data_IF_445483042803
#
_entry.id   IF_445483042803
#
_cell.length_a   1.000
_cell.length_b   1.000
_cell.length_c   1.000
_cell.angle_alpha   90.00
_cell.angle_beta   90.00
_cell.angle_gamma   90.00
#
_symmetry.space_group_name_H-M   'P 1'
#
loop_
_entity.id
_entity.type
_entity.pdbx_description
1 polymer ?
#
# COMPACT_ATOMS: atom_id res chain seq x y z
N UNK A 1 12.27 17.29 5.99
CA UNK A 1 12.64 17.44 4.80
C UNK A 1 11.75 17.88 4.34
N UNK A 2 12.02 19.45 3.31
CA UNK A 2 11.18 19.82 2.50
C UNK A 2 10.90 18.94 1.34
N UNK A 3 9.73 19.51 1.34
CA UNK A 3 8.65 18.50 0.03
C UNK A 3 8.66 18.76 -1.39
N UNK A 4 10.54 19.25 -1.37
CA UNK A 4 10.68 19.79 -2.98
C UNK A 4 11.95 18.87 -3.59
N UNK A 5 11.98 17.38 -2.80
CA UNK A 5 13.27 16.53 -3.44
C UNK A 5 12.69 15.47 -3.39
N UNK A 6 12.60 14.83 -4.83
CA UNK A 6 11.82 13.22 -4.88
C UNK A 6 13.24 12.06 -4.52
N UNK A 7 13.03 10.69 -3.54
CA UNK A 7 13.82 10.33 -3.16
C UNK A 7 14.58 9.94 -4.22
N UNK A 8 16.31 9.62 -4.39
CA UNK A 8 16.80 9.16 -5.67
C UNK A 8 17.42 8.11 -5.53
N UNK A 9 16.38 7.60 -6.85
CA UNK A 9 16.24 5.68 -7.11
C UNK A 9 18.07 4.85 -7.47
N UNK A 10 18.87 6.35 -7.71
CA UNK A 10 19.89 6.16 -8.48
C UNK A 10 21.07 5.38 -7.59
N UNK A 11 20.70 4.87 -6.88
CA UNK A 11 22.09 4.17 -5.93
C UNK A 11 21.21 2.85 -5.46
N UNK A 12 20.25 2.56 -5.79
CA UNK A 12 19.70 1.41 -5.24
C UNK A 12 20.05 0.40 -6.61
N UNK A 13 19.74 -1.17 -6.18
CA UNK A 13 19.94 -2.32 -6.98
C UNK A 13 18.79 -2.48 -7.07
N UNK A 14 18.45 -2.16 -8.34
CA UNK A 14 17.11 -2.46 -8.98
C UNK A 14 16.34 -4.10 -8.64
N UNK A 15 17.57 -4.70 -8.63
CA UNK A 15 16.94 -6.43 -8.29
C UNK A 15 16.88 -6.38 -6.55
N UNK A 16 17.31 -6.22 -5.85
CA UNK A 16 17.07 -6.16 -4.47
C UNK A 16 15.82 -5.06 -4.32
N UNK A 17 15.82 -3.84 -5.03
CA UNK A 17 14.78 -2.96 -4.17
C UNK A 17 13.51 -3.76 -4.71
N UNK A 18 13.32 -4.79 -6.05
CA UNK A 18 12.20 -5.28 -6.84
C UNK A 18 11.99 -6.53 -5.52
N UNK A 19 12.75 -6.71 -4.55
CA UNK A 19 12.80 -8.29 -3.97
C UNK A 19 12.19 -7.68 -2.60
N UNK A 20 12.58 -6.08 -2.24
CA UNK A 20 11.79 -5.73 -0.78
C UNK A 20 10.48 -5.08 -1.28
N UNK A 21 10.04 -4.71 -2.47
CA UNK A 21 8.81 -4.90 -2.75
C UNK A 21 7.88 -5.85 -2.96
N UNK A 22 8.57 -6.86 -3.38
CA UNK A 22 7.79 -8.39 -3.88
C UNK A 22 7.48 -8.69 -2.16
N UNK A 23 8.45 -8.56 -0.73
CA UNK A 23 8.09 -8.79 0.46
C UNK A 23 7.37 -8.24 0.93
N UNK A 24 7.12 -7.02 1.03
CA UNK A 24 6.12 -5.79 1.16
C UNK A 24 4.69 -6.13 1.13
N UNK A 25 4.71 -6.21 -0.63
CA UNK A 25 3.58 -6.60 -0.97
C UNK A 25 2.88 -7.81 -1.01
N UNK A 26 3.82 -8.95 -0.67
CA UNK A 26 3.32 -10.37 0.27
C UNK A 26 2.68 -9.72 1.35
N UNK A 27 2.97 -9.43 2.15
CA UNK A 27 2.71 -8.82 3.84
C UNK A 27 1.44 -8.41 3.18
N UNK A 28 1.16 -7.30 2.55
CA UNK A 28 -0.25 -6.28 2.43
C UNK A 28 -1.33 -7.32 1.90
N UNK A 29 -1.07 -8.76 1.43
CA UNK A 29 -2.08 -9.29 1.24
C UNK A 29 -2.57 -9.90 2.47
N UNK A 30 -2.00 -9.86 3.53
CA UNK A 30 -2.75 -10.50 4.91
C UNK A 30 -3.03 -8.89 5.38
N UNK A 31 -2.97 -8.00 5.40
CA UNK A 31 -4.23 -6.94 5.84
C UNK A 31 -5.13 -6.85 4.38
N UNK A 32 -5.25 -7.00 3.24
CA UNK A 32 -6.25 -7.41 2.41
C UNK A 32 -7.55 -8.60 3.02
N UNK A 33 -6.68 -9.71 3.50
CA UNK A 33 -7.25 -11.00 3.70
C UNK A 33 -8.33 -10.36 4.69
N UNK A 34 -7.69 -9.61 5.99
CA UNK A 34 -8.36 -9.10 6.59
C UNK A 34 -9.17 -8.24 6.99
N UNK A 35 -9.17 -7.42 5.56
CA UNK A 35 -10.09 -6.64 5.23
C UNK A 35 -11.29 -6.78 4.53
N UNK A 36 -10.75 -7.83 4.15
CA UNK A 36 -12.22 -9.07 3.29
C UNK A 36 -12.91 -9.62 4.31
N UNK A 37 -12.06 -10.34 5.17
CA UNK A 37 -13.10 -10.92 5.97
C UNK A 37 -14.13 -10.60 7.18
N UNK A 38 -13.42 -8.95 7.42
CA UNK A 38 -14.00 -8.39 8.40
C UNK A 38 -13.94 -7.10 8.49
N UNK A 39 -13.54 -6.06 7.07
CA UNK A 39 -13.80 -4.85 6.93
C UNK A 39 -14.70 -4.58 6.46
N UNK A 40 -15.52 -3.02 6.56
CA UNK A 40 -16.34 -2.73 5.97
C UNK A 40 -17.32 -3.21 4.60
N UNK A 41 -16.13 -3.76 3.34
CA UNK A 41 -16.54 -4.29 2.29
C UNK A 41 -17.04 -5.83 2.40
N UNK A 42 -16.89 -6.29 3.66
CA UNK A 42 -17.13 -7.91 4.09
C UNK A 42 -18.24 -8.62 3.27
N UNK A 43 -17.60 -9.72 2.83
CA UNK A 43 -18.85 -10.40 1.74
C UNK A 43 -19.61 -9.48 0.78
N UNK A 44 -18.57 -8.79 0.08
CA UNK A 44 -18.79 -8.03 -1.42
C UNK A 44 -17.70 -8.19 -1.92
N UNK A 45 -18.22 -8.62 -3.69
CA UNK A 45 -17.37 -8.52 -4.85
C UNK A 45 -16.33 -7.18 -4.82
N UNK A 46 -16.56 -6.42 -3.94
CA UNK A 46 -16.11 -4.85 -4.35
C UNK A 46 -14.16 -5.26 -4.22
N UNK A 47 -13.54 -3.75 -4.74
CA UNK A 47 -12.16 -3.82 -4.29
C UNK A 47 -12.33 -3.70 -2.93
N UNK A 48 -10.51 -4.65 -2.67
CA UNK A 48 -10.35 -4.85 -1.16
C UNK A 48 -9.39 -3.31 -0.93
N UNK A 49 -9.58 -2.62 -0.33
CA UNK A 49 -8.64 -1.24 -0.36
C UNK A 49 -8.08 -0.94 1.04
N UNK A 50 -6.98 -0.75 1.38
CA UNK A 50 -6.32 -0.24 2.43
C UNK A 50 -5.86 1.18 2.30
N UNK A 51 -5.04 1.71 3.58
CA UNK A 51 -5.37 3.08 4.00
C UNK A 51 -3.44 3.05 4.25
N UNK A 52 -2.73 4.46 3.69
CA UNK A 52 -1.75 4.86 4.16
C UNK A 52 -1.71 5.84 5.35
N UNK A 53 -0.78 5.70 6.38
CA UNK A 53 -1.05 6.57 7.40
C UNK A 53 0.53 7.04 7.33
N UNK A 54 0.69 8.32 7.18
CA UNK A 54 1.73 8.95 6.98
C UNK A 54 2.70 8.96 8.15
N UNK A 55 1.45 9.63 9.51
CA UNK A 55 2.05 9.53 10.46
C UNK A 55 3.24 8.54 11.52
N UNK A 56 2.43 7.16 11.02
CA UNK A 56 3.04 5.61 11.31
C UNK A 56 4.11 5.54 10.46
N UNK A 57 4.12 5.91 9.05
CA UNK A 57 4.63 4.95 7.88
C UNK A 57 4.22 3.68 8.20
N UNK A 58 2.82 3.54 7.78
CA UNK A 58 2.12 2.47 7.88
C UNK A 58 1.54 2.05 6.86
N UNK A 59 1.15 0.73 6.84
CA UNK A 59 -0.51 0.58 5.59
C UNK A 59 -1.39 -0.68 6.86
N UNK A 60 -2.63 0.15 6.68
CA UNK A 60 -3.40 -0.24 7.65
C UNK A 60 -4.41 -0.36 7.09
N UNK A 61 -5.56 -1.96 7.73
CA UNK A 61 -6.85 -1.85 7.57
C UNK A 61 -7.82 -0.91 7.60
N UNK A 62 -8.77 -0.88 7.01
CA UNK A 62 -10.14 0.15 7.66
C UNK A 62 -10.08 -0.85 8.95
N UNK A 63 -10.88 0.19 10.06
CA UNK A 63 -11.26 -0.31 11.82
C UNK A 63 -12.36 -1.30 10.98
N UNK A 64 -12.01 -2.37 11.91
CA UNK A 64 -12.78 -3.82 11.85
C UNK A 64 -13.54 -3.64 13.43
N UNK A 65 -15.01 -3.48 12.59
CA UNK A 65 -15.98 -2.97 14.13
C UNK A 65 -15.61 -1.54 14.74
N UNK A 66 -15.76 -1.28 15.99
CA UNK A 66 -15.26 0.00 16.36
C UNK A 66 -14.19 0.37 16.42
N UNK A 67 -13.10 -0.48 17.14
CA UNK A 67 -11.92 -0.13 17.81
C UNK A 67 -10.66 -0.56 17.21
N UNK A 68 -10.90 -1.71 16.70
CA UNK A 68 -9.13 -2.59 15.82
C UNK A 68 -9.26 -2.52 14.43
N UNK A 69 -8.30 -2.73 14.30
CA UNK A 69 -7.21 -2.00 12.90
C UNK A 69 -5.85 -2.84 12.98
N UNK A 70 -5.58 -3.75 11.77
CA UNK A 70 -4.64 -4.15 11.49
C UNK A 70 -3.47 -3.34 11.03
N UNK A 71 -2.12 -3.16 11.04
CA UNK A 71 -1.15 -2.42 10.96
C UNK A 71 0.29 -2.90 10.23
N UNK A 72 0.58 -2.56 9.32
CA UNK A 72 1.78 -3.44 8.91
C UNK A 72 2.72 -1.68 8.66
N UNK A 73 4.06 -1.67 9.67
CA UNK A 73 4.90 -0.40 8.99
C UNK A 73 5.72 -0.47 9.03
N UNK A 74 6.46 0.25 8.00
CA UNK A 74 7.54 0.23 7.26
C UNK A 74 8.61 1.55 7.82
N UNK A 75 9.89 1.04 7.36
CA UNK A 75 10.59 0.15 6.77
C UNK A 75 10.88 -1.05 7.47
N UNK A 76 10.00 -1.46 9.11
CA UNK A 76 10.69 -2.61 9.74
C UNK A 76 10.32 -3.61 9.18
N UNK A 77 8.87 -3.85 8.34
CA UNK A 77 7.91 -5.11 7.93
C UNK A 77 7.44 -5.69 9.26
N UNK A 78 6.61 -4.61 10.32
CA UNK A 78 5.89 -5.21 11.63
C UNK A 78 4.47 -5.04 11.21
N UNK A 79 3.79 -6.01 12.14
CA UNK A 79 2.10 -5.97 11.65
C UNK A 79 2.03 -6.02 13.01
N UNK A 80 0.98 -5.53 13.48
CA UNK A 80 0.53 -5.65 14.83
C UNK A 80 -1.00 -4.65 14.77
N UNK A 81 -2.04 -4.53 15.58
CA UNK A 81 -3.10 -4.61 15.73
C UNK A 81 -3.01 -3.21 16.71
N UNK A 82 -4.04 -2.60 16.44
CA UNK A 82 -4.28 -1.32 16.85
C UNK A 82 -5.37 -1.34 17.45
N UNK A 83 -5.80 -0.98 18.90
CA UNK A 83 -6.96 -0.76 19.75
C UNK A 83 -6.76 -0.16 20.52
N UNK A 84 -8.15 0.73 20.42
CA UNK A 84 -8.82 1.38 20.95
C UNK A 84 -7.68 3.06 20.60
N UNK A 85 -6.91 2.89 19.89
CA UNK A 85 -6.01 4.21 19.54
C UNK A 85 -4.61 3.84 20.24
N UNK A 86 -4.49 2.52 20.29
CA UNK A 86 -3.29 2.37 20.85
C UNK A 86 -2.46 0.99 20.01
N UNK A 87 -1.05 0.61 20.26
CA UNK A 87 -0.47 -0.34 19.72
C UNK A 87 -0.62 -1.47 20.42
N UNK A 88 -1.52 -2.93 20.30
CA UNK A 88 -1.39 -3.84 21.32
C UNK A 88 0.06 -4.20 21.18
N UNK A 89 0.59 -5.11 22.53
CA UNK A 89 1.96 -5.70 23.00
C UNK A 89 2.39 -6.56 21.86
N UNK A 90 1.41 -7.47 20.97
CA UNK A 90 2.23 -8.46 20.43
C UNK A 90 2.18 -8.47 19.32
N UNK A 91 3.11 -7.38 18.82
CA UNK A 91 3.82 -7.09 17.38
C UNK A 91 4.70 -8.57 17.12
N UNK A 92 3.93 -8.68 15.10
CA UNK A 92 4.81 -9.58 15.10
C UNK A 92 6.16 -8.79 14.16
N UNK A 93 7.31 -9.58 13.87
CA UNK A 93 8.74 -8.44 12.90
C UNK A 93 8.00 -9.76 12.10
N UNK A 94 8.76 -9.53 10.78
CA UNK A 94 8.61 -10.20 9.60
C UNK A 94 9.90 -11.51 9.24
N UNK A 95 10.37 -10.78 10.14
CA UNK A 95 11.86 -11.08 10.06
C UNK A 95 12.23 -13.00 10.49
N UNK A 96 12.98 -13.55 9.80
CA UNK A 96 13.04 -14.93 9.42
C UNK A 96 11.53 -15.75 9.16
N UNK A 97 10.69 -14.96 9.56
CA UNK A 97 9.20 -15.50 9.56
C UNK A 97 8.90 -16.39 7.91
N UNK A 98 7.89 -16.98 7.94
CA UNK A 98 7.41 -17.19 6.23
C UNK A 98 6.21 -16.69 6.50
N UNK A 99 5.30 -17.01 5.02
CA UNK A 99 3.74 -16.19 5.06
C UNK A 99 3.09 -17.53 5.47
N UNK A 100 3.18 -18.70 6.27
CA UNK A 100 2.43 -19.12 7.10
C UNK A 100 2.64 -19.01 8.61
N UNK A 101 3.98 -18.77 8.97
CA UNK A 101 3.80 -18.38 10.26
C UNK A 101 2.72 -17.00 10.53
N UNK A 102 3.21 -15.80 9.58
CA UNK A 102 2.31 -14.99 9.28
C UNK A 102 0.60 -15.02 9.54
N UNK A 103 0.74 -16.27 9.08
CA UNK A 103 -1.16 -16.47 9.13
C UNK A 103 -1.44 -17.15 10.47
N UNK A 104 -0.56 -18.25 10.72
CA UNK A 104 -0.59 -18.72 12.20
C UNK A 104 -0.88 -17.62 13.26
N UNK A 105 -0.19 -16.44 13.14
CA UNK A 105 0.06 -15.25 14.03
C UNK A 105 -1.12 -14.77 13.89
N UNK A 106 -1.44 -14.18 12.81
CA UNK A 106 -2.88 -13.88 12.55
C UNK A 106 -4.38 -14.27 12.92
N UNK A 107 -4.52 -15.82 12.47
CA UNK A 107 -5.51 -16.31 13.19
C UNK A 107 -5.45 -16.51 15.02
N UNK A 108 -3.61 -16.15 15.42
CA UNK A 108 -4.08 -16.89 16.73
C UNK A 108 -4.60 -14.99 17.44
N UNK A 109 -4.02 -14.32 17.53
CA UNK A 109 -4.27 -12.96 17.73
C UNK A 109 -5.45 -12.59 17.51
N UNK A 110 -6.32 -12.99 16.06
CA UNK A 110 -7.77 -13.22 16.17
C UNK A 110 -8.75 -13.71 17.11
N UNK A 111 -8.24 -14.98 17.73
CA UNK A 111 -8.92 -15.66 18.72
C UNK A 111 -8.63 -15.10 19.94
N UNK A 112 -7.41 -14.41 20.73
CA UNK A 112 -7.43 -13.76 21.54
C UNK A 112 -8.10 -12.47 21.72
N UNK A 113 -8.88 -12.13 20.60
CA UNK A 113 -9.68 -10.81 20.47
C UNK A 113 -11.09 -10.98 20.73
N UNK A 114 -11.17 -12.70 20.48
CA UNK A 114 -12.43 -13.03 20.69
C UNK A 114 -13.48 -12.85 18.97
N UNK A 115 -12.40 -12.63 18.28
CA UNK A 115 -13.15 -12.46 16.61
C UNK A 115 -13.29 -13.78 16.05
N UNK A 116 -14.24 -14.09 15.58
CA UNK A 116 -14.99 -15.75 14.74
C UNK A 116 -13.77 -15.75 13.72
N UNK A 117 -12.67 -16.53 13.95
CA UNK A 117 -11.93 -17.10 12.62
C UNK A 117 -12.69 -17.75 11.91
N UNK A 118 -13.57 -18.64 12.06
CA UNK A 118 -13.92 -18.94 10.80
C UNK A 118 -14.72 -18.08 9.94
N UNK A 119 -14.71 -17.18 9.78
CA UNK A 119 -15.08 -15.73 8.96
C UNK A 119 -13.69 -15.19 8.15
N UNK A 120 -12.91 -15.78 9.21
CA UNK A 120 -11.24 -15.46 7.72
C UNK A 120 -11.25 -16.18 6.55
N UNK A 121 -11.03 -15.33 5.64
CA UNK A 121 -10.73 -16.31 4.02
C UNK A 121 -9.25 -15.43 3.65
N UNK A 122 -8.86 -16.82 3.22
CA UNK A 122 -7.52 -16.72 2.11
C UNK A 122 -7.57 -15.99 0.89
N UNK A 123 -9.20 -16.54 0.47
CA UNK A 123 -9.63 -15.78 -1.08
C UNK A 123 -9.22 -14.38 -1.57
N UNK A 124 -8.85 -13.88 -2.30
CA UNK A 124 -8.99 -12.34 -2.55
C UNK A 124 -9.14 -12.42 -4.24
N UNK A 125 -10.03 -11.03 -4.71
CA UNK A 125 -10.33 -11.05 -6.23
C UNK A 125 -10.09 -11.25 -7.00
N UNK A 126 -8.04 -11.40 -7.09
CA UNK A 126 -7.44 -11.20 -7.85
C UNK A 126 -6.14 -12.39 -7.86
N UNK A 127 -5.16 -11.87 -8.54
CA UNK A 127 -4.44 -12.90 -8.94
C UNK A 127 -3.23 -12.87 -7.86
N UNK A 128 -3.00 -13.82 -6.81
CA UNK A 128 -1.40 -13.43 -5.89
C UNK A 128 -0.73 -14.96 -6.27
N UNK A 129 -0.69 -16.15 -7.03
CA UNK A 129 0.17 -16.76 -7.82
C UNK A 129 1.66 -16.21 -7.33
N UNK A 130 2.09 -15.07 -7.88
CA UNK A 130 3.63 -14.55 -7.63
C UNK A 130 3.53 -13.74 -6.76
N UNK A 131 3.13 -14.33 -5.58
CA UNK A 131 3.26 -13.52 -4.21
C UNK A 131 4.23 -15.15 -3.55
N UNK A 132 4.81 -14.58 -2.06
CA UNK A 132 5.24 -15.53 -1.06
C UNK A 132 4.08 -15.89 -0.52
N UNK A 133 4.32 -17.16 -0.75
CA UNK A 133 3.48 -18.66 -0.02
C UNK A 133 3.65 -19.21 0.54
N UNK A 134 3.12 -20.24 1.29
CA UNK A 134 3.75 -21.77 2.48
C UNK A 134 4.82 -21.38 3.03
N UNK A 135 5.56 -21.66 3.91
CA UNK A 135 6.60 -22.16 4.12
C UNK A 135 8.30 -22.41 4.34
N UNK A 136 7.88 -22.72 2.98
CA UNK A 136 9.42 -22.70 1.91
C UNK A 136 10.22 -21.45 1.91
N UNK A 137 9.66 -20.42 2.11
CA UNK A 137 10.35 -19.00 1.79
C UNK A 137 10.19 -18.42 3.34
N UNK A 138 11.10 -17.56 3.59
CA UNK A 138 11.05 -16.21 4.45
C UNK A 138 11.20 -15.25 4.50
N UNK A 139 10.63 -13.82 5.08
CA UNK A 139 10.86 -12.70 4.93
C UNK A 139 12.40 -12.41 5.46
N UNK A 140 13.12 -11.05 4.90
CA UNK A 140 13.97 -11.04 5.27
C UNK A 140 13.85 -9.27 5.40
N UNK A 141 13.09 -8.42 5.96
CA UNK A 141 13.60 -7.16 6.09
C UNK A 141 15.30 -6.77 6.16
N UNK A 142 15.76 -7.41 7.31
CA UNK A 142 16.78 -6.90 7.69
C UNK A 142 18.06 -7.09 6.49
N UNK A 143 18.02 -8.12 5.86
CA UNK A 143 18.75 -7.90 4.54
C UNK A 143 18.53 -7.06 3.45
N UNK A 144 17.10 -6.11 3.46
CA UNK A 144 16.67 -5.50 2.48
C UNK A 144 16.34 -4.09 2.88
N UNK A 145 17.25 -3.62 4.40
CA UNK A 145 16.96 -2.83 5.20
C UNK A 145 16.90 -1.41 4.08
N UNK A 146 18.24 -0.97 3.50
CA UNK A 146 18.01 0.14 2.68
C UNK A 146 17.13 0.34 1.76
N UNK A 147 16.68 -0.85 0.70
CA UNK A 147 15.81 -1.04 -0.38
C UNK A 147 14.30 -0.36 0.67
N UNK A 148 13.82 -0.97 1.68
CA UNK A 148 12.88 -0.97 2.47
C UNK A 148 12.76 0.42 2.77
N UNK A 149 13.62 1.30 3.06
CA UNK A 149 13.55 2.75 3.58
C UNK A 149 13.69 3.71 2.35
N UNK A 150 14.03 3.36 0.99
CA UNK A 150 13.79 3.70 0.24
C UNK A 150 12.69 3.89 -0.62
N UNK A 151 11.70 2.50 -0.53
CA UNK A 151 9.89 2.15 -0.70
C UNK A 151 9.79 2.77 0.05
N UNK A 152 9.81 3.08 1.54
CA UNK A 152 8.52 4.00 2.64
C UNK A 152 8.78 5.33 2.19
N UNK A 153 10.23 6.14 2.00
CA UNK A 153 10.61 7.15 1.56
C UNK A 153 9.88 8.02 0.12
N UNK A 154 9.74 6.83 -1.03
CA UNK A 154 8.85 6.63 -1.88
C UNK A 154 7.26 6.85 -2.02
N UNK A 155 7.29 5.81 -0.62
CA UNK A 155 5.57 5.61 -0.71
C UNK A 155 5.12 7.06 0.04
N UNK A 156 5.96 7.55 0.91
CA UNK A 156 5.39 9.25 2.20
C UNK A 156 5.74 10.11 0.69
N UNK A 157 6.97 10.39 -0.03
CA UNK A 157 6.82 11.18 -1.15
C UNK A 157 5.71 11.61 -1.70
N UNK A 158 5.43 10.11 -2.77
CA UNK A 158 4.19 9.86 -3.42
C UNK A 158 2.71 10.60 -2.63
N UNK A 159 2.31 9.84 -1.39
CA UNK A 159 1.32 10.18 -0.84
C UNK A 159 1.13 11.64 -0.53
N UNK A 160 2.56 12.73 0.12
CA UNK A 160 2.34 14.00 0.22
C UNK A 160 2.02 14.37 -1.11
N UNK A 161 2.66 13.91 -2.53
CA UNK A 161 2.48 14.70 -3.63
C UNK A 161 0.97 14.49 -4.04
N UNK A 162 0.24 13.48 -4.02
CA UNK A 162 -0.83 13.04 -4.19
C UNK A 162 -2.25 13.84 -2.91
N UNK A 163 -1.77 13.82 -1.96
CA UNK A 163 -2.79 14.99 -1.20
C UNK A 163 -2.26 16.77 -1.68
N UNK A 164 -1.49 16.96 -1.97
CA UNK A 164 -0.92 18.55 -2.32
C UNK A 164 -1.89 18.46 -3.51
N UNK A 165 -2.01 17.28 -4.54
CA UNK A 165 -2.61 17.75 -5.75
C UNK A 165 -4.36 17.86 -5.36
N UNK A 166 -4.74 16.88 -4.69
CA UNK A 166 -5.88 16.80 -4.50
C UNK A 166 -7.03 17.81 -3.83
N UNK A 167 -8.03 17.68 -4.24
CA UNK A 167 -8.98 19.02 -3.88
C UNK A 167 -9.94 18.37 -2.64
N UNK A 168 -9.62 17.03 -2.77
CA UNK A 168 -11.07 16.50 -1.53
C UNK A 168 -10.44 16.98 -0.11
N UNK A 169 -10.91 18.32 0.75
CA UNK A 169 -10.29 18.37 2.11
C UNK A 169 -11.06 17.25 2.65
N UNK A 170 -10.93 15.70 2.63
CA UNK A 170 -11.25 14.90 4.19
C UNK A 170 -10.80 15.51 5.14
N UNK A 171 -11.40 15.23 6.80
CA UNK A 171 -11.47 15.80 7.77
C UNK A 171 -9.88 14.90 8.20
N UNK A 172 -9.86 13.77 7.72
CA UNK A 172 -8.80 13.04 8.33
C UNK A 172 -8.01 12.45 6.84
N UNK A 173 -6.53 13.03 6.62
CA UNK A 173 -5.59 12.47 5.26
C UNK A 173 -5.43 11.78 5.11
N UNK A 174 -5.24 10.24 6.84
CA UNK A 174 -5.25 9.49 6.36
C UNK A 174 -6.93 8.36 5.74
N UNK A 175 -7.27 9.22 5.51
CA UNK A 175 -8.61 8.52 4.97
C UNK A 175 -8.82 8.53 3.37
N UNK A 176 -7.66 9.59 2.88
CA UNK A 176 -8.40 10.29 1.60
C UNK A 176 -6.94 9.70 0.78
N UNK A 177 -6.33 8.71 1.13
CA UNK A 177 -4.95 7.92 0.35
C UNK A 177 -5.33 6.48 0.65
N UNK A 178 -6.16 6.18 -0.95
CA UNK A 178 -6.61 4.96 -0.60
C UNK A 178 -4.92 3.80 -0.94
N UNK A 179 -4.88 2.64 -0.58
CA UNK A 179 -3.69 1.82 -1.44
C UNK A 179 -4.51 0.79 -2.00
N UNK A 180 -4.13 0.64 -2.71
CA UNK A 180 -4.67 -0.91 -3.70
C UNK A 180 -3.99 -2.17 -3.43
N UNK A 181 -4.17 -3.60 -2.77
CA UNK A 181 -3.19 -4.58 -2.66
C UNK A 181 -3.18 -5.23 -3.73
N UNK A 182 -3.86 -5.08 -4.91
CA UNK A 182 -4.00 -6.23 -5.98
C UNK A 182 -2.72 -5.60 -6.70
N UNK A 183 -2.08 -4.05 -6.91
CA UNK A 183 -0.84 -3.57 -7.98
C UNK A 183 -0.40 -2.63 -7.17
N UNK A 184 -0.23 -2.48 -6.17
CA UNK A 184 0.34 -1.93 -5.10
C UNK A 184 0.30 -0.45 -4.91
N UNK A 185 -0.94 -0.02 -5.46
CA UNK A 185 -0.84 1.14 -5.82
C UNK A 185 -1.15 2.41 -4.75
N UNK A 186 -0.62 3.51 -4.76
CA UNK A 186 -1.51 4.45 -3.57
C UNK A 186 -2.41 5.64 -4.58
N UNK A 187 -3.60 5.89 -4.29
CA UNK A 187 -4.46 6.56 -4.94
C UNK A 187 -5.13 7.71 -4.35
N UNK A 188 -5.70 8.45 -4.56
CA UNK A 188 -6.78 9.71 -4.34
C UNK A 188 -7.61 9.90 -5.36
N UNK A 189 -8.72 10.31 -5.16
CA UNK A 189 -9.70 11.17 -6.26
C UNK A 189 -9.19 12.21 -6.22
N UNK A 190 -9.16 12.92 -7.32
CA UNK A 190 -8.84 14.15 -7.73
C UNK A 190 -9.74 14.89 -7.73
N UNK A 191 -10.94 14.75 -8.49
CA UNK A 191 -12.77 15.12 -8.83
C UNK A 191 -13.88 13.82 -9.21
N UNK A 192 -14.64 14.12 -9.32
CA UNK A 192 -15.59 13.10 -10.10
C UNK A 192 -14.77 11.87 -10.64
N UNK A 193 -14.26 12.03 -11.67
CA UNK A 193 -13.64 11.27 -12.57
C UNK A 193 -12.28 11.49 -12.76
N UNK A 194 -11.82 11.67 -11.82
CA UNK A 194 -10.04 11.44 -12.70
C UNK A 194 -9.80 11.05 -10.44
N UNK A 195 -8.78 10.06 -10.84
CA UNK A 195 -8.03 9.41 -9.84
C UNK A 195 -6.50 9.76 -10.12
N UNK A 196 -5.84 10.31 -9.30
CA UNK A 196 -4.16 10.72 -8.99
C UNK A 196 -3.82 9.22 -8.59
N UNK A 197 -2.86 8.34 -9.20
CA UNK A 197 -1.70 7.83 -7.95
C UNK A 197 -0.20 7.14 -8.08
N UNK A 198 -0.17 6.13 -7.43
CA UNK A 198 1.15 6.17 -7.88
C UNK A 198 1.67 4.84 -7.66
N UNK A 199 2.91 3.90 -8.54
CA UNK A 199 2.70 2.58 -8.05
C UNK A 199 4.54 2.51 -8.18
N UNK A 200 5.18 2.08 -6.61
CA UNK A 200 6.14 1.41 -6.78
C UNK A 200 6.73 0.84 -8.02
N UNK A 201 6.28 0.05 -8.70
CA UNK A 201 6.78 -0.21 -9.89
C UNK A 201 5.70 -1.00 -10.84
N UNK A 202 5.61 -0.25 -12.07
CA UNK A 202 5.30 -0.84 -13.10
C UNK A 202 5.13 -1.91 -13.83
N UNK A 203 4.27 -2.74 -13.92
CA UNK A 203 4.61 -3.50 -14.86
C UNK A 203 5.09 -3.73 -16.77
N UNK A 204 4.94 -2.40 -17.22
CA UNK A 204 5.34 -2.05 -18.52
C UNK A 204 6.21 -1.21 -18.51
N UNK A 205 7.04 -1.09 -17.29
CA UNK A 205 7.55 0.58 -17.31
C UNK A 205 8.77 -0.21 -16.25
N UNK A 206 9.13 -0.82 -15.25
CA UNK A 206 10.46 -1.81 -14.62
C UNK A 206 10.46 -0.56 -13.58
N UNK A 207 9.86 0.30 -13.14
CA UNK A 207 10.09 1.64 -12.61
C UNK A 207 9.19 2.15 -12.15
N UNK A 208 9.25 2.57 -10.46
CA UNK A 208 8.07 3.72 -10.20
C UNK A 208 7.05 4.40 -11.09
N UNK A 209 6.46 4.50 -10.96
CA UNK A 209 5.87 6.02 -11.87
C UNK A 209 4.68 6.33 -10.96
N UNK A 210 3.90 7.65 -11.38
CA UNK A 210 2.82 8.06 -11.05
C UNK A 210 1.60 8.18 -12.48
N UNK A 211 0.48 8.19 -11.94
CA UNK A 211 -0.71 7.82 -13.07
C UNK A 211 -1.75 8.93 -12.49
N UNK A 212 -2.39 8.83 -13.68
CA UNK A 212 -3.99 9.87 -13.78
C UNK A 212 -5.19 8.51 -14.66
N UNK A 213 -5.91 8.28 -14.06
CA UNK A 213 -7.03 7.33 -14.34
C UNK A 213 -8.33 8.20 -14.37
N UNK A 214 -8.52 8.74 -15.71
CA UNK A 214 -9.85 9.01 -15.57
C UNK A 214 -11.05 7.87 -15.63
N UNK A 215 -12.24 7.88 -15.02
CA UNK A 215 -13.45 6.65 -15.33
C UNK A 215 -14.20 7.59 -16.75
N UNK A 216 -14.56 7.08 -17.70
CA UNK A 216 -15.15 7.25 -18.53
C UNK A 216 -16.77 6.91 -18.33
N UNK A 217 -17.59 8.04 -18.34
CA UNK A 217 -19.20 8.18 -17.89
C UNK A 217 -19.80 7.35 -18.43
N UNK A 218 -19.42 6.35 -19.07
CA UNK A 218 -20.04 5.72 -20.49
C UNK A 218 -19.65 3.60 -20.53
N UNK A 219 -20.23 3.18 -19.64
CA UNK A 219 -20.36 1.56 -19.01
C UNK A 219 -19.16 0.84 -19.66
N UNK A 220 -18.00 1.00 -20.46
CA UNK A 220 -17.22 0.22 -21.14
C UNK A 220 -16.50 -0.22 -20.07
N UNK A 221 -16.47 -1.40 -19.67
CA UNK A 221 -15.29 -1.71 -18.55
C UNK A 221 -13.96 -1.92 -19.00
N UNK A 222 -13.56 -1.48 -20.43
CA UNK A 222 -12.42 -2.39 -20.60
C UNK A 222 -11.30 -1.42 -21.47
N UNK A 223 -11.18 -0.02 -21.14
CA UNK A 223 -10.60 0.53 -21.30
C UNK A 223 -10.27 1.96 -20.63
N UNK A 224 -9.18 1.62 -19.40
CA UNK A 224 -8.55 2.42 -18.35
C UNK A 224 -7.74 3.45 -19.12
N UNK A 225 -7.92 4.66 -19.27
CA UNK A 225 -7.24 5.74 -20.24
C UNK A 225 -6.55 6.52 -18.65
N UNK A 226 -5.40 5.32 -18.67
CA UNK A 226 -3.99 5.88 -17.60
C UNK A 226 -3.08 6.59 -18.36
N UNK A 227 -3.24 7.98 -17.85
CA UNK A 227 -1.48 8.76 -18.30
C UNK A 227 -0.68 8.54 -17.03
N UNK A 228 0.57 8.42 -17.47
CA UNK A 228 1.89 7.95 -16.67
C UNK A 228 2.93 8.61 -16.86
N UNK A 229 3.57 9.32 -15.75
CA UNK A 229 4.61 9.67 -15.90
C UNK A 229 5.84 8.84 -14.82
N UNK A 230 6.54 8.36 -15.44
CA UNK A 230 7.91 7.52 -15.11
C UNK A 230 8.59 8.48 -14.11
N UNK A 231 8.85 7.92 -12.84
CA UNK A 231 10.20 8.67 -12.18
C UNK A 231 11.33 8.99 -12.44
N UNK A 232 11.89 8.19 -13.30
CA UNK A 232 13.13 8.40 -14.12
C UNK A 232 13.16 9.91 -14.57
N UNK A 233 11.82 10.40 -15.35
CA UNK A 233 11.28 11.33 -16.09
C UNK A 233 11.42 13.10 -15.30
N UNK A 234 11.05 12.68 -13.63
CA UNK A 234 11.22 13.65 -12.76
C UNK A 234 12.83 14.20 -12.42
N UNK A 235 13.42 15.63 -12.78
CA UNK A 235 14.32 15.72 -12.54
C UNK A 235 14.84 16.00 -10.94
N UNK A 236 16.01 15.90 -10.81
CA UNK A 236 16.61 15.76 -9.41
C UNK A 236 16.41 17.16 -8.51
N UNK A 237 16.21 18.27 -9.01
CA UNK A 237 15.69 19.63 -8.28
C UNK A 237 14.22 19.84 -9.44
N UNK A 238 13.37 20.49 -8.41
CA UNK A 238 12.48 20.68 -9.00
C UNK A 238 11.08 19.45 -9.69
N UNK A 239 11.52 18.62 -8.76
CA UNK A 239 10.81 16.87 -9.32
C UNK A 239 9.19 17.07 -8.95
N UNK A 240 9.00 18.22 -8.09
CA UNK A 240 7.76 18.19 -7.06
C UNK A 240 6.93 18.94 -8.05
N UNK A 241 7.44 19.91 -8.47
CA UNK A 241 6.64 20.99 -9.18
C UNK A 241 6.18 20.39 -11.08
N UNK A 242 6.79 19.53 -11.63
CA UNK A 242 7.11 18.76 -12.91
C UNK A 242 5.72 18.01 -12.54
N UNK A 243 5.85 17.55 -11.09
CA UNK A 243 4.73 16.34 -10.70
C UNK A 243 3.05 17.27 -10.45
N UNK A 244 3.27 18.43 -10.03
CA UNK A 244 2.50 19.14 -9.72
C UNK A 244 1.70 19.42 -11.04
N UNK A 245 2.60 20.19 -11.76
CA UNK A 245 2.14 20.34 -13.35
C UNK A 245 1.57 19.64 -14.49
N UNK A 246 1.86 17.83 -14.07
CA UNK A 246 1.64 16.53 -14.27
C UNK A 246 -0.03 16.62 -13.73
N UNK A 247 -0.43 16.41 -12.68
CA UNK A 247 -1.98 16.15 -12.10
C UNK A 247 -2.27 17.28 -12.28
N UNK A 248 -1.93 18.20 -13.05
CA UNK A 248 -2.79 19.67 -13.28
C UNK A 248 -3.11 19.65 -14.71
N UNK A 249 -2.51 18.91 -15.77
CA UNK A 249 -2.85 19.02 -17.23
C UNK A 249 -3.65 18.38 -17.75
N UNK A 250 -3.93 17.47 -16.98
CA UNK A 250 -4.81 16.37 -17.59
C UNK A 250 -5.95 15.85 -16.67
#
# INVERSE_FOLDING_TARGET
MSAEEWPSMAESDQQRFAEARHQVHSLLQWLARIEKSYGPAAGSTADVTLRWCDARKAITTRRLGKDLQLELRLPEMVLQFWEGGRAANHALSAEEHSPAHVEAWLLIELLHRGIDRKRFTKELPYDVSGLMSGDGVEFSPELYRNELITLTQCLTAAAAAILQASETASQDPDEEIVLRPNDFSLEAAFDSRRVLGFKASGAKVGEPLFYIRTSDEGGRTDVCNEIILPVSRLPSSGGCERLRMFFQSH
#
